data_IF_734101232121
#
_entry.id   IF_734101232121
#
_cell.length_a   1.000
_cell.length_b   1.000
_cell.length_c   1.000
_cell.angle_alpha   90.00
_cell.angle_beta   90.00
_cell.angle_gamma   90.00
#
_symmetry.space_group_name_H-M   'P 1'
#
loop_
_entity.id
_entity.type
_entity.pdbx_description
1 polymer ?
#
# COMPACT_ATOMS: atom_id res chain seq x y z
N UNK A 1 -28.08 -17.59 -30.87
CA UNK A 1 -28.06 -17.08 -31.75
C UNK A 1 -27.52 -15.20 -32.05
N UNK A 2 -28.16 -14.34 -31.15
CA UNK A 2 -27.94 -13.18 -30.96
C UNK A 2 -25.98 -13.20 -30.82
N UNK A 3 -25.70 -14.03 -29.51
CA UNK A 3 -24.14 -14.34 -29.72
C UNK A 3 -23.72 -14.52 -30.54
N UNK A 4 -24.15 -15.38 -31.70
CA UNK A 4 -23.33 -15.82 -32.75
C UNK A 4 -23.25 -13.88 -33.94
N UNK A 5 -23.94 -13.28 -34.02
CA UNK A 5 -24.12 -12.11 -34.30
C UNK A 5 -23.47 -10.78 -34.11
N UNK A 6 -23.76 -10.53 -32.48
CA UNK A 6 -23.17 -9.67 -31.93
C UNK A 6 -21.81 -9.97 -31.06
N UNK A 7 -21.31 -11.01 -30.77
CA UNK A 7 -20.36 -11.71 -29.87
C UNK A 7 -20.64 -11.68 -28.33
N UNK A 8 -20.29 -11.34 -27.64
CA UNK A 8 -20.22 -11.61 -26.10
C UNK A 8 -21.29 -10.44 -25.92
N UNK A 9 -22.18 -10.78 -25.07
CA UNK A 9 -23.00 -9.50 -24.73
C UNK A 9 -22.48 -8.91 -23.34
N UNK A 10 -21.55 -9.11 -23.09
CA UNK A 10 -21.22 -8.78 -21.56
C UNK A 10 -19.73 -7.29 -22.46
N UNK A 11 -19.83 -6.39 -21.68
CA UNK A 11 -18.99 -5.43 -22.16
C UNK A 11 -17.77 -5.57 -21.62
N UNK A 12 -17.29 -6.58 -20.51
CA UNK A 12 -15.92 -6.80 -20.55
C UNK A 12 -16.24 -8.71 -20.33
N UNK A 13 -16.06 -8.92 -21.48
CA UNK A 13 -15.85 -10.26 -22.35
C UNK A 13 -14.98 -11.40 -20.80
N UNK A 14 -15.93 -12.19 -20.50
CA UNK A 14 -14.91 -13.13 -19.91
C UNK A 14 -13.70 -13.93 -20.48
N UNK A 15 -12.23 -13.87 -19.97
CA UNK A 15 -10.93 -14.40 -20.92
C UNK A 15 -11.13 -15.90 -21.42
N UNK A 16 -11.26 -15.92 -23.03
CA UNK A 16 -10.95 -17.02 -23.84
C UNK A 16 -9.42 -18.12 -24.24
N UNK A 17 -9.45 -19.12 -23.93
CA UNK A 17 -8.47 -19.30 -24.19
C UNK A 17 -7.51 -19.13 -25.66
N UNK A 18 -8.81 -19.31 -26.49
CA UNK A 18 -8.38 -19.17 -28.31
C UNK A 18 -8.08 -17.63 -28.34
N UNK A 19 -8.50 -16.47 -27.51
CA UNK A 19 -8.31 -15.14 -27.24
C UNK A 19 -6.71 -14.84 -26.93
N UNK A 20 -6.15 -13.34 -26.89
CA UNK A 20 -5.13 -12.76 -26.91
C UNK A 20 -5.44 -12.91 -25.42
N UNK A 21 -4.31 -13.93 -24.34
CA UNK A 21 -4.66 -12.73 -22.98
C UNK A 21 -4.16 -11.24 -22.70
N UNK A 22 -4.98 -10.74 -22.25
CA UNK A 22 -5.05 -8.89 -21.81
C UNK A 22 -4.17 -8.94 -20.65
N UNK A 23 -2.82 -8.25 -20.56
CA UNK A 23 -1.83 -8.02 -19.94
C UNK A 23 -1.89 -6.93 -19.40
N UNK A 24 -2.57 -5.81 -18.39
CA UNK A 24 -3.12 -4.82 -17.47
C UNK A 24 -1.79 -3.61 -17.86
N UNK A 25 0.06 -4.49 -17.82
CA UNK A 25 0.71 -3.39 -18.38
C UNK A 25 1.90 -4.54 -19.67
N UNK A 26 0.98 -4.46 -20.73
CA UNK A 26 1.88 -5.44 -21.55
C UNK A 26 3.31 -5.12 -21.76
N UNK A 27 4.09 -3.53 -21.88
CA UNK A 27 5.47 -3.53 -21.88
C UNK A 27 6.15 -4.30 -21.09
N UNK A 28 5.81 -5.12 -19.79
CA UNK A 28 6.16 -5.74 -18.46
C UNK A 28 6.61 -7.15 -18.96
N UNK A 29 5.48 -7.44 -20.00
CA UNK A 29 5.50 -9.01 -20.49
C UNK A 29 7.11 -9.53 -21.47
N UNK A 30 7.22 -10.57 -20.98
CA UNK A 30 8.51 -10.86 -21.42
C UNK A 30 8.47 -11.32 -23.21
N UNK A 31 9.17 -11.47 -23.66
CA UNK A 31 8.46 -11.64 -25.34
C UNK A 31 8.44 -13.03 -25.31
N UNK A 32 9.23 -13.67 -24.53
CA UNK A 32 9.17 -15.16 -24.83
C UNK A 32 7.63 -16.15 -24.33
N UNK A 33 7.18 -15.55 -23.48
CA UNK A 33 6.03 -15.69 -22.33
C UNK A 33 4.57 -15.31 -23.96
N UNK A 34 4.95 -14.24 -24.58
CA UNK A 34 3.71 -14.07 -25.61
C UNK A 34 3.84 -14.66 -26.91
N UNK A 35 5.33 -15.11 -26.92
CA UNK A 35 5.46 -16.49 -28.28
C UNK A 35 4.92 -17.51 -27.54
N UNK A 36 4.92 -18.44 -26.51
CA UNK A 36 4.88 -19.64 -26.54
C UNK A 36 2.70 -19.70 -26.47
N UNK A 37 2.37 -18.32 -25.93
CA UNK A 37 0.85 -18.22 -25.93
C UNK A 37 0.62 -18.56 -27.52
N UNK A 38 1.27 -17.89 -28.46
CA UNK A 38 0.74 -17.54 -30.11
C UNK A 38 0.97 -19.33 -30.31
N UNK A 39 1.62 -19.96 -29.04
CA UNK A 39 2.06 -22.07 -30.21
C UNK A 39 0.84 -22.11 -29.74
N UNK A 40 0.22 -22.31 -28.34
CA UNK A 40 -1.01 -23.08 -27.69
C UNK A 40 -1.87 -22.84 -28.60
N UNK A 41 -2.56 -21.47 -29.20
CA UNK A 41 -3.72 -21.17 -29.75
C UNK A 41 -3.47 -21.71 -30.98
N UNK A 42 -2.99 -22.48 -31.43
CA UNK A 42 -2.93 -23.11 -33.15
C UNK A 42 -3.47 -24.45 -32.50
N UNK A 43 -3.36 -24.65 -31.48
CA UNK A 43 -4.54 -26.60 -31.15
C UNK A 43 -6.03 -26.22 -31.17
N UNK A 44 -6.34 -24.78 -31.01
CA UNK A 44 -7.81 -24.37 -30.60
C UNK A 44 -8.82 -24.99 -31.97
N UNK A 45 -9.61 -25.23 -31.64
CA UNK A 45 -10.87 -25.59 -32.76
C UNK A 45 -11.76 -24.07 -32.77
N UNK A 46 -12.12 -23.66 -33.63
CA UNK A 46 -12.99 -22.48 -33.65
C UNK A 46 -14.34 -23.29 -33.96
N UNK A 47 -15.01 -22.27 -32.64
CA UNK A 47 -16.81 -23.18 -32.58
C UNK A 47 -17.45 -22.48 -34.11
N UNK A 48 -18.09 -23.64 -34.88
CA UNK A 48 -18.79 -23.45 -35.56
C UNK A 48 -19.92 -22.07 -35.60
N UNK A 49 -20.01 -21.34 -36.25
CA UNK A 49 -20.24 -20.01 -36.80
C UNK A 49 -21.33 -20.28 -37.32
N UNK A 50 -22.04 -21.43 -37.54
CA UNK A 50 -22.89 -21.89 -38.75
C UNK A 50 -23.85 -23.23 -38.27
N UNK A 51 -24.77 -23.58 -38.45
CA UNK A 51 -25.39 -24.60 -37.96
C UNK A 51 -26.15 -24.90 -37.05
N UNK A 52 -26.61 -26.42 -36.27
CA UNK A 52 -26.94 -26.44 -35.04
C UNK A 52 -25.87 -25.96 -33.64
N UNK A 53 -26.78 -25.67 -32.77
CA UNK A 53 -26.19 -25.14 -31.09
C UNK A 53 -25.20 -26.36 -30.90
N UNK A 54 -23.55 -26.79 -30.87
CA UNK A 54 -23.39 -27.46 -29.98
C UNK A 54 -23.01 -27.27 -28.49
N UNK A 55 -22.87 -28.05 -27.45
CA UNK A 55 -22.70 -27.66 -26.02
C UNK A 55 -21.18 -27.00 -26.00
N UNK A 56 -20.67 -27.03 -26.36
CA UNK A 56 -19.29 -26.04 -26.27
C UNK A 56 -19.37 -24.67 -26.84
N UNK A 57 -20.57 -24.25 -27.95
CA UNK A 57 -20.71 -23.21 -28.08
C UNK A 57 -22.04 -22.56 -26.93
N UNK A 58 -22.69 -23.55 -26.19
CA UNK A 58 -23.35 -23.14 -25.48
C UNK A 58 -23.00 -22.73 -23.86
N UNK A 59 -21.20 -23.38 -23.62
CA UNK A 59 -20.62 -22.83 -22.51
C UNK A 59 -20.29 -21.78 -22.40
N UNK A 60 -19.88 -21.04 -24.53
CA UNK A 60 -19.04 -20.32 -24.06
C UNK A 60 -19.65 -18.92 -24.32
N UNK A 61 -21.12 -19.46 -24.37
CA UNK A 61 -22.51 -18.03 -24.17
C UNK A 61 -22.95 -18.07 -22.59
N UNK A 62 -22.35 -19.14 -21.72
CA UNK A 62 -22.67 -19.50 -20.68
C UNK A 62 -21.59 -19.21 -19.79
N UNK A 63 -20.51 -19.23 -19.96
CA UNK A 63 -18.94 -19.33 -19.15
C UNK A 63 -19.07 -17.70 -18.41
N UNK A 64 -18.65 -18.05 -16.75
CA UNK A 64 -19.13 -16.84 -15.97
C UNK A 64 -17.31 -16.06 -15.96
N UNK A 65 -17.59 -15.01 -16.34
CA UNK A 65 -16.39 -13.96 -16.13
C UNK A 65 -15.24 -14.76 -14.99
N UNK A 66 -13.90 -14.74 -14.97
CA UNK A 66 -12.84 -15.06 -14.25
C UNK A 66 -12.11 -14.41 -14.41
N UNK A 67 -10.95 -14.18 -13.36
CA UNK A 67 -9.44 -13.69 -13.86
C UNK A 67 -8.84 -15.03 -14.95
N UNK A 68 -7.68 -14.27 -15.45
CA UNK A 68 -7.36 -15.22 -16.52
C UNK A 68 -6.06 -15.60 -15.86
N UNK A 69 -6.35 -16.83 -15.86
CA UNK A 69 -5.14 -17.72 -15.16
C UNK A 69 -3.87 -17.65 -15.80
N UNK A 70 -4.09 -17.40 -17.43
CA UNK A 70 -2.66 -17.17 -17.90
C UNK A 70 -2.33 -15.33 -18.12
N UNK A 71 -2.36 -14.80 -17.20
CA UNK A 71 -2.16 -13.83 -16.63
C UNK A 71 -1.69 -13.58 -15.33
N UNK A 72 -0.69 -13.31 -14.98
CA UNK A 72 0.11 -13.61 -13.91
C UNK A 72 0.40 -11.79 -13.34
N UNK A 73 -0.16 -11.04 -14.18
CA UNK A 73 -0.44 -9.55 -13.28
C UNK A 73 -1.55 -9.32 -12.53
N UNK A 74 -1.20 -8.53 -11.65
CA UNK A 74 -2.46 -8.46 -10.97
C UNK A 74 -3.68 -8.32 -12.01
N UNK A 75 -4.77 -8.48 -11.31
CA UNK A 75 -6.25 -8.31 -12.28
C UNK A 75 -7.45 -7.57 -11.66
N UNK A 76 -6.83 -5.62 -11.41
CA UNK A 76 -7.96 -5.37 -10.19
C UNK A 76 -8.68 -4.42 -11.41
N UNK A 77 -10.09 -4.40 -10.60
CA UNK A 77 -10.80 -2.98 -10.98
C UNK A 77 -10.14 -2.05 -10.02
N UNK A 78 -10.17 -0.98 -10.31
CA UNK A 78 -9.86 0.48 -10.37
C UNK A 78 -11.20 1.67 -10.12
N UNK A 79 -11.61 1.91 -8.55
CA UNK A 79 -12.33 3.17 -9.21
C UNK A 79 -11.80 3.99 -10.19
N UNK A 80 -13.36 4.98 -10.91
CA UNK A 80 -12.13 5.78 -11.94
C UNK A 80 -11.80 7.02 -11.37
N UNK A 81 -11.83 7.03 -10.39
CA UNK A 81 -11.09 8.17 -9.72
C UNK A 81 -9.83 8.12 -9.13
N UNK A 82 -9.60 6.65 -8.92
CA UNK A 82 -7.98 5.55 -9.19
C UNK A 82 -7.77 5.87 -6.79
N UNK A 83 -8.86 6.06 -6.60
CA UNK A 83 -9.02 5.95 -4.96
C UNK A 83 -8.85 5.14 -4.49
N UNK A 84 -9.55 3.71 -4.81
CA UNK A 84 -9.66 2.45 -4.24
C UNK A 84 -9.49 1.38 -6.10
N UNK A 85 -9.22 -0.18 -5.11
CA UNK A 85 -9.56 -1.12 -6.40
C UNK A 85 -9.61 -2.37 -5.47
N UNK A 86 -9.70 -3.60 -6.57
CA UNK A 86 -10.37 -4.50 -5.79
C UNK A 86 -10.02 -5.90 -6.46
N UNK A 87 -10.13 -7.21 -6.63
CA UNK A 87 -9.86 -7.76 -6.41
C UNK A 87 -10.61 -9.17 -6.81
N UNK A 88 -11.21 -9.29 -7.98
CA UNK A 88 -13.23 -9.99 -8.04
C UNK A 88 -11.97 -11.56 -8.76
N UNK A 89 -12.64 -12.72 -7.95
CA UNK A 89 -12.24 -14.15 -8.76
C UNK A 89 -12.96 -14.52 -9.88
N UNK A 90 -14.74 -14.19 -9.43
CA UNK A 90 -15.61 -15.26 -10.71
C UNK A 90 -16.78 -14.26 -10.45
N UNK A 91 -17.39 -14.20 -11.74
CA UNK A 91 -18.91 -13.64 -11.88
C UNK A 91 -19.60 -14.25 -12.52
N UNK A 92 -20.34 -15.09 -12.17
CA UNK A 92 -21.88 -15.56 -12.48
C UNK A 92 -22.34 -14.77 -13.45
N UNK A 93 -22.64 -15.02 -14.73
CA UNK A 93 -23.76 -13.82 -15.46
C UNK A 93 -24.70 -14.85 -16.41
N UNK A 94 -25.00 -16.18 -16.54
CA UNK A 94 -25.59 -16.78 -17.52
C UNK A 94 -27.42 -16.63 -17.28
N UNK A 95 -27.36 -16.38 -16.02
CA UNK A 95 -28.76 -16.07 -15.54
C UNK A 95 -29.77 -14.80 -15.99
N UNK A 96 -28.64 -13.51 -16.42
CA UNK A 96 -29.13 -12.19 -16.97
C UNK A 96 -29.02 -11.65 -15.90
N UNK A 97 -28.70 -12.03 -14.70
CA UNK A 97 -28.47 -11.35 -13.48
C UNK A 97 -26.66 -11.35 -13.04
N UNK A 98 -25.87 -10.56 -12.08
CA UNK A 98 -24.81 -11.17 -11.90
C UNK A 98 -25.01 -11.94 -10.38
N UNK A 99 -23.95 -12.49 -10.13
CA UNK A 99 -23.53 -12.95 -9.18
C UNK A 99 -22.58 -13.31 -8.72
N UNK A 100 -21.26 -12.35 -7.88
CA UNK A 100 -20.18 -11.84 -7.17
C UNK A 100 -19.59 -13.53 -6.67
N UNK A 101 -18.35 -13.90 -6.81
CA UNK A 101 -18.03 -14.91 -6.14
C UNK A 101 -16.46 -14.47 -6.14
N UNK A 102 -16.55 -14.53 -4.48
CA UNK A 102 -14.91 -14.66 -3.69
C UNK A 102 -14.62 -16.03 -3.55
N UNK A 103 -13.18 -16.61 -4.02
CA UNK A 103 -13.07 -18.30 -3.60
C UNK A 103 -12.00 -18.38 -2.72
N UNK A 104 -12.50 -19.13 -1.55
CA UNK A 104 -11.29 -19.06 -0.99
C UNK A 104 -10.73 -20.83 -0.66
N UNK A 105 -9.06 -20.81 -0.27
CA UNK A 105 -8.50 -21.93 -0.17
C UNK A 105 -9.13 -22.48 1.00
N UNK A 106 -9.13 -21.72 1.70
CA UNK A 106 -9.55 -22.05 3.74
C UNK A 106 -10.93 -22.45 3.52
N UNK A 107 -11.65 -22.88 5.01
CA UNK A 107 -12.70 -23.44 5.29
C UNK A 107 -13.04 -21.91 5.79
N UNK A 108 -14.41 -22.39 6.66
CA UNK A 108 -15.25 -20.86 7.02
C UNK A 108 -14.81 -20.83 8.27
N UNK A 109 -14.00 -21.60 9.31
CA UNK A 109 -13.67 -21.69 10.20
C UNK A 109 -12.38 -20.73 10.54
N UNK A 110 -11.91 -20.46 9.36
CA UNK A 110 -10.27 -19.44 9.29
C UNK A 110 -11.31 -18.36 10.13
N UNK A 111 -10.32 -17.24 10.97
CA UNK A 111 -10.69 -16.36 11.54
C UNK A 111 -10.60 -15.14 10.17
N UNK A 112 -10.06 -15.36 9.01
CA UNK A 112 -10.49 -14.38 7.75
C UNK A 112 -11.98 -14.59 7.43
N UNK A 113 -12.25 -16.02 7.53
CA UNK A 113 -13.72 -15.89 6.80
C UNK A 113 -14.58 -14.41 7.34
N UNK A 114 -14.55 -14.07 8.70
CA UNK A 114 -15.48 -13.02 8.98
C UNK A 114 -15.68 -12.27 8.42
N UNK A 115 -14.08 -11.60 7.56
CA UNK A 115 -14.44 -10.61 6.77
C UNK A 115 -14.74 -10.71 5.10
N UNK A 116 -15.08 -11.71 4.88
CA UNK A 116 -16.25 -12.11 3.70
C UNK A 116 -17.07 -11.19 3.34
N UNK A 117 -18.22 -11.05 3.74
CA UNK A 117 -19.45 -10.37 3.66
C UNK A 117 -18.75 -8.92 3.44
N UNK A 118 -18.18 -7.80 4.13
CA UNK A 118 -17.46 -6.84 3.79
C UNK A 118 -16.97 -7.10 2.48
N UNK A 119 -15.89 -7.62 2.22
CA UNK A 119 -15.04 -8.43 1.14
C UNK A 119 -15.84 -7.85 -0.07
N UNK A 120 -16.81 -8.80 0.36
CA UNK A 120 -17.79 -8.75 -0.99
C UNK A 120 -18.46 -7.38 -1.42
N UNK A 121 -19.40 -7.03 -0.15
CA UNK A 121 -19.86 -5.91 -0.44
C UNK A 121 -18.93 -4.76 -0.95
N UNK A 122 -17.56 -4.60 -0.73
CA UNK A 122 -16.77 -3.84 -1.87
C UNK A 122 -16.79 -4.34 -2.90
N UNK A 123 -16.54 -5.55 -3.35
CA UNK A 123 -16.29 -5.85 -4.73
C UNK A 123 -17.83 -5.09 -5.39
N UNK A 124 -19.12 -5.72 -4.57
CA UNK A 124 -20.15 -4.96 -5.21
C UNK A 124 -19.92 -3.60 -5.34
N UNK A 125 -20.01 -2.60 -4.69
CA UNK A 125 -19.74 -1.43 -4.84
C UNK A 125 -18.68 -0.70 -5.96
N UNK A 126 -17.74 -1.59 -5.99
CA UNK A 126 -16.53 -1.49 -7.07
C UNK A 126 -17.04 -1.93 -8.72
N UNK A 127 -17.78 -2.79 -8.65
CA UNK A 127 -18.17 -3.57 -9.92
C UNK A 127 -19.75 -2.36 -10.72
N UNK A 128 -20.07 -0.99 -9.53
CA UNK A 128 -20.82 -0.50 -9.63
C UNK A 128 -20.32 0.87 -10.65
N UNK A 129 -19.37 1.31 -9.53
CA UNK A 129 -18.88 2.31 -9.75
C UNK A 129 -17.94 2.18 -10.78
N UNK A 130 -16.98 0.98 -11.72
CA UNK A 130 -16.70 1.15 -12.93
C UNK A 130 -18.14 0.82 -14.23
N UNK A 131 -18.84 0.56 -13.59
CA UNK A 131 -19.48 0.73 -14.66
C UNK A 131 -20.77 1.39 -15.22
N UNK A 132 -20.96 2.69 -14.15
CA UNK A 132 -21.83 3.58 -13.92
C UNK A 132 -21.07 5.14 -14.53
N UNK A 133 -19.29 4.92 -14.93
CA UNK A 133 -18.93 6.15 -15.24
C UNK A 133 -18.79 6.05 -16.80
N UNK A 134 -18.74 5.01 -17.23
CA UNK A 134 -18.57 5.37 -19.10
C UNK A 134 -19.54 6.27 -19.72
N UNK A 135 -19.07 7.00 -19.97
CA UNK A 135 -20.34 7.73 -21.26
C UNK A 135 -20.63 6.86 -22.47
N UNK A 136 -20.81 5.65 -22.67
CA UNK A 136 -20.62 4.86 -23.81
C UNK A 136 -22.19 3.95 -23.35
N UNK A 137 -23.12 4.46 -24.03
CA UNK A 137 -24.63 4.07 -24.14
C UNK A 137 -25.52 3.47 -23.17
N UNK A 138 -25.93 4.05 -22.32
CA UNK A 138 -27.17 3.36 -21.39
C UNK A 138 -28.40 2.39 -21.92
N UNK A 139 -28.06 1.72 -22.60
CA UNK A 139 -29.35 0.95 -23.51
C UNK A 139 -29.96 -0.24 -22.23
N UNK A 140 -30.83 -0.09 -22.19
CA UNK A 140 -31.74 -0.48 -21.26
C UNK A 140 -31.68 -2.25 -21.22
N UNK A 141 -31.38 -2.81 -22.20
CA UNK A 141 -30.73 -4.35 -22.20
C UNK A 141 -29.60 -4.66 -21.68
N UNK A 142 -28.39 -3.27 -21.70
CA UNK A 142 -27.52 -3.95 -20.97
C UNK A 142 -27.42 -3.82 -19.19
N UNK A 143 -28.55 -3.13 -18.71
CA UNK A 143 -28.33 -2.25 -17.19
C UNK A 143 -29.05 -3.87 -16.76
N UNK A 144 -29.64 -5.21 -17.37
CA UNK A 144 -29.80 -6.04 -16.52
C UNK A 144 -28.65 -6.74 -16.21
N UNK A 145 -28.25 -6.91 -17.17
CA UNK A 145 -26.60 -7.91 -16.93
C UNK A 145 -25.70 -7.30 -16.16
N UNK A 146 -25.74 -5.73 -15.69
CA UNK A 146 -25.01 -5.20 -14.86
C UNK A 146 -25.62 -5.19 -13.57
N UNK A 147 -26.68 -5.55 -12.94
CA UNK A 147 -27.71 -5.81 -11.85
C UNK A 147 -26.48 -6.94 -11.17
N UNK A 148 -26.30 -7.18 -9.27
CA UNK A 148 -25.83 -7.70 -8.94
C UNK A 148 -26.83 -8.69 -8.20
N UNK A 149 -27.29 -9.53 -8.20
CA UNK A 149 -28.32 -10.41 -7.04
C UNK A 149 -27.61 -11.36 -6.39
N UNK A 150 -27.00 -11.97 -6.36
CA UNK A 150 -25.75 -12.41 -4.97
C UNK A 150 -24.94 -11.98 -4.87
N UNK A 151 -24.11 -12.76 -3.50
CA UNK A 151 -22.87 -12.92 -3.70
C UNK A 151 -22.79 -13.40 -2.67
N UNK A 152 -21.70 -14.25 -3.27
CA UNK A 152 -20.76 -15.68 -2.40
C UNK A 152 -19.73 -15.84 -2.38
N UNK A 153 -19.53 -16.63 -1.06
CA UNK A 153 -18.20 -17.33 -0.64
C UNK A 153 -18.02 -18.25 -1.24
N UNK A 154 -16.77 -18.88 -1.79
CA UNK A 154 -16.60 -20.25 -2.54
C UNK A 154 -15.57 -20.99 -1.60
N UNK A 155 -15.74 -22.01 -0.86
CA UNK A 155 -14.51 -21.96 0.34
C UNK A 155 -14.04 -23.81 -0.49
N UNK A 156 -12.93 -23.75 -0.29
CA UNK A 156 -12.28 -24.66 -1.72
C UNK A 156 -12.03 -26.08 -0.48
N UNK A 157 -12.00 -25.74 0.78
CA UNK A 157 -11.13 -26.77 1.75
C UNK A 157 -12.57 -27.88 2.19
N UNK A 158 -13.54 -27.34 1.93
CA UNK A 158 -14.89 -27.92 2.01
C UNK A 158 -16.22 -28.13 0.91
N UNK A 159 -17.34 -28.75 1.33
CA UNK A 159 -18.37 -28.24 -0.22
C UNK A 159 -19.34 -27.29 0.25
N UNK A 160 -18.54 -25.80 0.57
CA UNK A 160 -19.42 -24.71 1.69
C UNK A 160 -19.49 -24.00 0.73
N UNK A 161 -20.89 -23.28 0.31
CA UNK A 161 -20.50 -21.78 0.33
C UNK A 161 -21.85 -21.07 0.87
N UNK A 162 -21.32 -19.72 1.27
CA UNK A 162 -21.57 -18.75 1.62
C UNK A 162 -22.62 -17.90 0.28
N UNK A 163 -24.01 -17.28 1.11
CA UNK A 163 -24.50 -16.48 0.45
C UNK A 163 -24.85 -14.85 1.31
N UNK A 164 -24.60 -13.88 0.44
CA UNK A 164 -24.98 -12.75 1.18
C UNK A 164 -25.64 -11.58 0.07
N UNK A 165 -26.72 -11.52 0.91
CA UNK A 165 -27.51 -9.96 0.28
C UNK A 165 -26.65 -8.96 -0.36
N UNK A 166 -26.64 -8.72 -1.42
CA UNK A 166 -25.72 -7.80 -2.29
C UNK A 166 -26.57 -6.30 -1.35
N UNK A 167 -26.24 -5.01 -1.43
CA UNK A 167 -26.62 -3.69 -1.25
C UNK A 167 -27.25 -3.44 -2.40
N UNK A 168 -28.32 -2.94 -2.04
CA UNK A 168 -29.20 -1.93 -2.97
C UNK A 168 -28.32 -0.87 -3.56
N UNK A 169 -28.86 -0.24 -4.88
CA UNK A 169 -28.60 1.02 -5.72
C UNK A 169 -28.58 2.15 -5.25
N UNK A 170 -29.80 2.09 -4.11
CA UNK A 170 -29.83 3.61 -3.25
C UNK A 170 -29.01 3.70 -1.93
N UNK A 171 -28.73 2.46 -1.73
CA UNK A 171 -27.14 2.54 -0.33
C UNK A 171 -25.85 2.36 -0.87
N UNK A 172 -25.33 2.52 -2.45
CA UNK A 172 -23.99 2.45 -2.87
C UNK A 172 -23.70 4.02 -2.72
N UNK A 173 -24.58 4.81 -2.95
CA UNK A 173 -23.91 6.35 -2.88
C UNK A 173 -23.59 6.35 -1.50
N UNK A 174 -24.04 6.26 -0.42
CA UNK A 174 -23.61 6.53 0.88
C UNK A 174 -22.64 5.43 1.85
N UNK A 175 -22.15 4.55 1.27
CA UNK A 175 -21.54 3.22 1.17
C UNK A 175 -20.20 4.19 0.21
N UNK A 176 -20.14 4.62 -1.20
CA UNK A 176 -19.14 5.34 -1.75
C UNK A 176 -18.71 6.49 -0.78
N UNK A 177 -19.64 7.15 -0.13
CA UNK A 177 -19.10 8.59 0.66
C UNK A 177 -18.27 8.01 2.00
N UNK A 178 -18.86 7.17 3.06
CA UNK A 178 -18.02 6.16 3.56
C UNK A 178 -16.71 5.89 3.45
N UNK A 179 -16.61 5.19 2.60
CA UNK A 179 -15.28 4.75 1.88
C UNK A 179 -14.78 5.94 1.38
N UNK A 180 -14.98 6.73 0.94
CA UNK A 180 -14.25 7.63 0.25
C UNK A 180 -13.09 8.79 1.61
N UNK A 181 -14.57 9.28 2.59
CA UNK A 181 -13.80 9.89 3.86
C UNK A 181 -12.67 9.08 4.57
N UNK A 182 -13.38 7.56 4.71
CA UNK A 182 -12.25 7.08 5.14
C UNK A 182 -10.14 6.66 4.23
N UNK A 183 -10.95 6.98 2.60
CA UNK A 183 -9.73 6.75 2.15
C UNK A 183 -9.01 7.93 2.59
N UNK A 184 -9.46 9.12 2.36
CA UNK A 184 -9.17 10.83 2.18
C UNK A 184 -8.62 10.83 4.13
N UNK A 185 -9.16 10.04 5.02
CA UNK A 185 -8.46 10.67 6.63
C UNK A 185 -7.20 9.71 6.33
N UNK A 186 -7.13 8.35 6.08
CA UNK A 186 -6.21 7.38 6.02
C UNK A 186 -4.56 8.20 5.06
N UNK A 187 -4.96 8.73 4.35
CA UNK A 187 -4.33 9.59 3.42
C UNK A 187 -3.63 11.16 4.01
N UNK A 188 -4.65 11.69 4.34
CA UNK A 188 -4.56 12.82 5.86
C UNK A 188 -3.96 12.63 6.90
N UNK A 189 -3.52 11.63 7.02
CA UNK A 189 -2.75 11.06 8.46
C UNK A 189 -1.58 10.76 8.21
N UNK A 190 -0.90 11.25 9.40
CA UNK A 190 0.88 11.33 9.02
C UNK A 190 1.88 10.45 10.17
N UNK A 191 2.93 11.26 10.43
CA UNK A 191 3.90 10.43 11.83
C UNK A 191 2.91 10.62 13.23
N UNK A 192 1.99 12.02 13.27
CA UNK A 192 1.27 12.54 14.20
C UNK A 192 0.24 11.25 14.67
N UNK A 193 -0.23 10.32 15.77
CA UNK A 193 -0.88 9.82 16.19
C UNK A 193 -1.94 10.58 16.28
N UNK A 194 -2.10 12.07 16.76
CA UNK A 194 -3.36 12.57 16.94
C UNK A 194 -4.04 13.48 15.36
N UNK A 195 -3.08 12.84 14.59
CA UNK A 195 -3.96 12.96 13.16
C UNK A 195 -4.46 11.86 12.59
N UNK A 196 -4.20 10.59 12.95
CA UNK A 196 -4.64 9.36 12.76
C UNK A 196 -6.06 8.94 12.59
N UNK A 197 -7.54 8.70 11.76
CA UNK A 197 -8.63 8.22 11.98
C UNK A 197 -8.94 7.64 13.39
N UNK A 198 -9.41 7.86 14.00
CA UNK A 198 -10.48 7.29 15.21
C UNK A 198 -10.57 5.68 14.56
N UNK A 199 -10.46 4.65 15.70
CA UNK A 199 -10.91 3.33 15.21
C UNK A 199 -12.31 3.28 14.95
N UNK A 200 -13.47 3.41 14.21
CA UNK A 200 -14.24 3.29 14.10
C UNK A 200 -15.59 1.64 14.44
N UNK A 201 -14.48 0.81 14.78
CA UNK A 201 -14.49 -0.20 14.88
C UNK A 201 -15.12 -1.16 15.80
N UNK A 202 -15.88 0.15 17.08
CA UNK A 202 -16.31 -0.40 17.75
C UNK A 202 -15.97 -1.10 18.94
N UNK A 203 -14.81 -2.26 18.74
CA UNK A 203 -14.35 -2.73 19.81
C UNK A 203 -12.55 -2.40 20.28
N UNK A 204 -12.16 -1.31 19.40
CA UNK A 204 -10.61 -0.38 20.18
C UNK A 204 -11.47 0.57 20.63
N UNK A 205 -11.56 -0.24 22.40
CA UNK A 205 -11.88 0.63 23.23
C UNK A 205 -10.25 0.95 23.46
N UNK A 206 -9.86 2.73 23.57
CA UNK A 206 -8.84 3.49 24.24
C UNK A 206 -8.60 3.17 25.74
N UNK A 207 -8.64 1.81 26.19
CA UNK A 207 -8.38 1.54 27.53
C UNK A 207 -7.10 1.08 27.79
N UNK A 208 -6.52 1.97 27.55
CA UNK A 208 -5.12 2.25 28.07
C UNK A 208 -4.66 0.76 29.47
N UNK A 209 -5.91 0.26 29.89
CA UNK A 209 -6.24 -0.54 31.01
C UNK A 209 -7.00 -1.95 30.41
N UNK A 210 -6.64 -2.45 29.65
CA UNK A 210 -6.61 -3.68 29.13
C UNK A 210 -5.01 -4.74 30.26
N UNK A 211 -5.63 -4.97 31.22
CA UNK A 211 -4.55 -5.41 32.24
C UNK A 211 -4.18 -6.56 31.64
N UNK A 212 -3.60 -6.79 30.79
CA UNK A 212 -3.22 -8.27 30.49
C UNK A 212 -1.76 -8.43 30.47
N UNK A 213 -1.24 -8.05 31.55
CA UNK A 213 0.45 -7.81 31.74
C UNK A 213 0.99 -8.69 30.87
N UNK A 214 1.08 -9.39 29.67
CA UNK A 214 1.97 -10.41 29.07
C UNK A 214 1.78 -9.40 26.97
N UNK A 215 0.35 -8.34 27.30
CA UNK A 215 0.14 -7.88 25.95
C UNK A 215 0.70 -6.21 26.27
N UNK A 216 0.37 -5.26 25.17
CA UNK A 216 0.66 -4.06 24.99
C UNK A 216 0.09 -3.47 23.88
N UNK A 217 -1.42 -2.97 23.91
CA UNK A 217 -2.25 -2.41 23.25
C UNK A 217 -1.72 -1.30 22.33
N UNK A 218 -0.67 -1.55 20.90
CA UNK A 218 -0.14 -0.63 20.30
C UNK A 218 -1.70 0.12 19.16
N UNK A 219 -2.59 0.71 19.22
CA UNK A 219 -2.98 0.94 18.07
C UNK A 219 -4.29 -0.35 17.52
N UNK A 220 -4.96 -0.56 18.68
CA UNK A 220 -5.96 -1.61 18.86
C UNK A 220 -5.54 -3.19 18.37
N UNK A 221 -4.17 -3.14 18.12
CA UNK A 221 -2.94 -4.34 18.16
C UNK A 221 -2.61 -4.62 19.26
N UNK A 222 -2.45 -5.96 19.82
CA UNK A 222 -2.46 -6.61 20.97
C UNK A 222 -0.69 -7.13 20.35
N UNK A 223 0.67 -6.42 20.71
CA UNK A 223 2.12 -6.97 20.92
C UNK A 223 2.05 -8.01 22.32
N UNK A 224 2.36 -9.16 21.86
CA UNK A 224 3.35 -9.77 22.56
C UNK A 224 4.10 -9.21 23.18
N UNK A 225 4.19 -9.01 25.06
CA UNK A 225 5.35 -8.31 25.36
C UNK A 225 6.54 -9.86 25.80
N UNK A 226 7.98 -9.03 25.43
CA UNK A 226 9.11 -10.03 25.82
C UNK A 226 8.92 -10.54 27.63
N UNK A 227 8.78 -11.68 28.03
CA UNK A 227 8.82 -12.11 29.21
C UNK A 227 9.81 -11.55 30.38
N UNK A 228 10.73 -10.35 30.03
CA UNK A 228 11.06 -9.72 30.96
C UNK A 228 10.89 -8.62 31.02
N UNK A 229 9.62 -8.05 30.27
CA UNK A 229 8.70 -7.06 31.08
C UNK A 229 7.30 -7.51 31.72
N UNK A 230 7.49 -8.87 31.72
CA UNK A 230 6.15 -9.16 32.52
C UNK A 230 6.33 -8.62 34.12
N UNK A 231 5.35 -8.12 34.40
CA UNK A 231 4.98 -7.20 36.07
C UNK A 231 5.43 -6.06 35.83
N UNK A 232 6.03 -5.48 35.38
CA UNK A 232 6.24 -4.04 34.91
C UNK A 232 5.08 -3.34 34.51
N UNK A 233 4.81 -1.83 34.75
CA UNK A 233 3.45 -1.31 34.87
C UNK A 233 4.24 -0.25 33.17
N UNK A 234 3.07 0.12 32.48
CA UNK A 234 3.67 0.65 30.93
C UNK A 234 4.53 2.09 31.05
N UNK A 235 4.56 2.41 31.86
CA UNK A 235 4.92 3.80 33.04
C UNK A 235 7.17 3.25 33.32
N UNK A 236 6.90 2.28 33.33
CA UNK A 236 8.42 1.53 34.02
C UNK A 236 8.63 0.66 32.76
N UNK A 237 8.13 0.47 32.08
CA UNK A 237 8.01 -0.21 30.34
C UNK A 237 9.01 0.93 29.86
N UNK A 238 7.99 2.21 29.89
CA UNK A 238 8.60 3.58 28.68
C UNK A 238 9.88 4.37 29.00
N UNK A 239 10.18 4.10 30.53
CA UNK A 239 11.31 5.04 31.30
C UNK A 239 12.65 4.00 30.72
N UNK A 240 11.98 2.42 30.73
CA UNK A 240 13.65 1.47 30.53
C UNK A 240 13.96 1.78 28.86
N UNK A 241 12.44 2.35 27.97
CA UNK A 241 13.20 2.29 26.97
C UNK A 241 14.02 3.75 26.53
N UNK A 242 14.01 4.55 27.30
CA UNK A 242 15.24 5.63 27.22
C UNK A 242 16.05 5.56 26.32
N UNK A 243 15.99 6.17 24.85
CA UNK A 243 17.16 5.76 23.85
C UNK A 243 18.39 6.55 24.34
N UNK A 244 19.30 5.27 23.82
CA UNK A 244 20.46 5.27 24.47
C UNK A 244 21.10 6.38 22.96
N UNK A 245 22.59 7.04 23.13
CA UNK A 245 22.96 7.90 22.51
C UNK A 245 23.70 6.89 21.54
N UNK A 246 23.63 7.41 20.30
CA UNK A 246 23.46 8.69 19.49
C UNK A 246 22.11 8.54 19.12
N UNK A 247 21.09 7.87 19.71
CA UNK A 247 19.73 7.97 19.47
C UNK A 247 19.09 8.53 19.98
N UNK A 248 17.52 9.67 19.20
CA UNK A 248 17.22 10.47 19.99
C UNK A 248 16.00 10.18 19.95
N UNK A 249 14.54 10.18 20.70
CA UNK A 249 13.90 9.90 20.64
C UNK A 249 12.76 9.80 19.47
N UNK A 250 11.62 9.23 18.64
CA UNK A 250 11.19 9.14 17.54
C UNK A 250 10.51 10.37 17.75
N UNK A 251 9.75 10.94 19.07
CA UNK A 251 9.20 12.16 18.60
C UNK A 251 9.58 13.56 18.44
N UNK A 252 11.28 13.02 18.74
CA UNK A 252 11.82 14.43 17.95
C UNK A 252 12.36 14.22 16.74
N UNK A 253 12.54 13.30 15.92
CA UNK A 253 12.91 12.83 14.76
C UNK A 253 12.00 14.34 13.59
N UNK A 254 12.65 15.16 13.14
CA UNK A 254 12.37 16.43 12.09
C UNK A 254 11.56 15.27 11.08
N UNK A 255 10.31 15.35 11.05
CA UNK A 255 9.42 14.80 9.96
C UNK A 255 9.12 16.01 9.18
N UNK A 256 8.93 17.54 9.23
CA UNK A 256 8.73 18.02 7.71
C UNK A 256 9.77 19.30 8.14
N UNK A 257 10.12 19.90 7.17
CA UNK A 257 11.31 21.39 6.70
C UNK A 257 10.66 21.90 6.30
N UNK A 258 10.95 23.63 6.11
CA UNK A 258 10.82 24.65 5.29
C UNK A 258 12.38 24.59 4.71
N UNK A 259 12.29 25.25 3.27
CA UNK A 259 13.46 25.13 2.63
C UNK A 259 13.90 26.25 1.53
N UNK A 260 14.42 26.81 1.42
CA UNK A 260 14.33 28.43 0.54
C UNK A 260 15.19 27.77 -0.67
N UNK A 261 15.00 28.09 -1.56
CA UNK A 261 15.58 28.18 -2.79
C UNK A 261 15.44 28.38 -4.64
N UNK A 262 16.14 27.98 -5.46
CA UNK A 262 15.30 28.20 -6.87
C UNK A 262 15.16 26.44 -7.54
N UNK A 263 13.77 26.58 -8.13
CA UNK A 263 13.47 25.18 -8.52
C UNK A 263 13.82 25.62 -9.90
N UNK A 264 14.09 24.20 -10.73
CA UNK A 264 15.00 23.75 -12.09
C UNK A 264 14.63 22.71 -12.41
N UNK A 265 14.87 22.18 -13.91
CA UNK A 265 15.31 20.76 -14.22
C UNK A 265 14.35 19.87 -13.70
N UNK A 266 12.91 20.56 -14.47
CA UNK A 266 12.17 19.75 -13.89
C UNK A 266 12.15 18.37 -15.03
N UNK A 267 11.44 17.13 -14.55
CA UNK A 267 11.29 15.49 -14.86
C UNK A 267 9.88 15.39 -14.51
N UNK A 268 9.91 14.04 -15.26
CA UNK A 268 9.37 13.08 -15.14
C UNK A 268 7.55 13.10 -16.11
N UNK A 269 6.62 12.49 -15.93
CA UNK A 269 7.02 11.20 -14.71
C UNK A 269 7.68 10.18 -14.78
N UNK A 270 8.57 10.07 -13.79
CA UNK A 270 9.03 8.78 -14.19
C UNK A 270 9.41 8.16 -12.48
N UNK A 271 10.02 6.68 -12.67
CA UNK A 271 9.47 5.36 -11.67
C UNK A 271 10.48 6.08 -10.55
N UNK A 272 9.89 6.12 -9.55
CA UNK A 272 10.29 6.38 -7.91
C UNK A 272 10.89 5.11 -7.43
N UNK A 273 11.50 5.38 -6.34
CA UNK A 273 11.97 3.63 -5.65
C UNK A 273 11.33 2.91 -5.18
N UNK A 274 9.66 3.16 -5.25
CA UNK A 274 8.51 2.08 -4.97
C UNK A 274 7.98 1.27 -6.51
N UNK A 275 8.29 2.10 -7.53
CA UNK A 275 7.80 1.43 -8.77
C UNK A 275 7.32 3.17 -9.65
N UNK A 276 6.65 3.86 -8.95
CA UNK A 276 5.56 4.76 -8.51
C UNK A 276 5.72 5.89 -9.88
N UNK A 277 4.69 6.58 -10.74
CA UNK A 277 4.99 7.39 -11.51
C UNK A 277 5.07 8.36 -11.24
N UNK A 278 6.00 9.43 -10.86
CA UNK A 278 6.10 10.87 -9.99
C UNK A 278 6.96 11.79 -10.63
N UNK A 279 6.90 13.14 -10.63
CA UNK A 279 7.35 14.43 -11.55
C UNK A 279 8.76 14.56 -10.06
N UNK A 280 9.23 14.93 -10.65
CA UNK A 280 10.49 15.50 -9.97
C UNK A 280 11.14 16.64 -10.02
N UNK A 281 11.87 17.95 -9.45
CA UNK A 281 12.61 18.90 -9.66
C UNK A 281 13.96 18.90 -9.07
N UNK A 282 15.09 19.86 -9.48
CA UNK A 282 15.66 20.18 -8.79
C UNK A 282 16.22 21.65 -8.22
N UNK A 283 16.18 21.43 -6.68
CA UNK A 283 16.20 22.55 -5.69
C UNK A 283 17.90 23.17 -6.04
N UNK A 284 17.87 24.36 -5.69
CA UNK A 284 19.36 24.70 -5.54
C UNK A 284 19.41 26.38 -4.94
N UNK A 285 20.25 26.05 -4.07
CA UNK A 285 20.98 27.56 -3.12
C UNK A 285 21.72 28.42 -4.38
N UNK A 286 22.14 29.82 -3.64
CA UNK A 286 23.28 30.33 -4.70
C UNK A 286 24.24 29.41 -4.48
N UNK A 287 24.92 28.92 -3.50
CA UNK A 287 26.03 27.86 -3.61
C UNK A 287 25.72 26.49 -4.22
N UNK A 288 26.86 25.68 -3.78
CA UNK A 288 27.05 23.92 -4.30
C UNK A 288 25.61 23.19 -3.76
N UNK A 289 25.36 23.60 -3.11
CA UNK A 289 24.01 22.84 -2.26
C UNK A 289 22.77 22.11 -3.18
N UNK A 290 22.38 21.35 -3.22
CA UNK A 290 21.12 20.79 -3.93
C UNK A 290 20.23 19.61 -3.87
N UNK A 291 18.96 19.77 -3.85
CA UNK A 291 17.97 18.91 -3.19
C UNK A 291 17.32 18.32 -4.03
N UNK A 292 16.65 17.11 -4.54
CA UNK A 292 15.72 16.89 -5.44
C UNK A 292 14.43 17.01 -4.54
N UNK A 293 13.61 17.81 -5.47
CA UNK A 293 11.91 17.56 -5.25
C UNK A 293 11.46 16.50 -5.36
N UNK A 294 10.43 15.82 -4.83
CA UNK A 294 9.98 14.59 -5.68
C UNK A 294 8.84 14.35 -5.03
N UNK A 295 7.52 14.02 -5.59
CA UNK A 295 6.33 13.76 -5.56
C UNK A 295 6.84 12.59 -4.47
N UNK A 296 5.24 12.98 -3.50
CA UNK A 296 5.81 11.01 -2.08
C UNK A 296 4.99 10.16 -2.91
N UNK A 297 4.09 10.44 -3.72
CA UNK A 297 3.48 9.31 -4.69
C UNK A 297 3.07 9.77 -6.11
N UNK A 298 2.00 9.23 -6.96
CA UNK A 298 2.12 9.86 -8.02
C UNK A 298 0.81 10.37 -7.78
N UNK A 299 0.96 11.67 -8.52
CA UNK A 299 0.30 12.88 -8.14
C UNK A 299 0.03 13.37 -6.50
N UNK A 300 0.66 12.98 -6.17
CA UNK A 300 0.71 13.97 -4.61
C UNK A 300 1.23 15.02 -4.65
N UNK A 301 1.48 15.74 -4.92
CA UNK A 301 1.81 16.84 -5.24
C UNK A 301 2.14 17.29 -7.03
N UNK A 302 0.76 17.64 -7.37
CA UNK A 302 0.73 18.15 -8.79
C UNK A 302 1.14 19.32 -9.56
N UNK A 303 1.23 20.55 -8.34
CA UNK A 303 1.97 21.87 -8.55
C UNK A 303 3.63 21.61 -9.22
N UNK A 304 4.22 20.73 -8.45
CA UNK A 304 5.66 20.25 -9.03
C UNK A 304 6.14 20.31 -10.14
N UNK A 305 4.81 19.56 -11.30
CA UNK A 305 4.74 20.22 -13.17
C UNK A 305 4.71 21.04 -13.33
N UNK A 306 4.23 21.89 -13.29
CA UNK A 306 3.24 23.30 -13.61
C UNK A 306 3.69 24.56 -13.28
N UNK A 307 4.60 24.60 -11.55
CA UNK A 307 5.17 25.73 -11.26
C UNK A 307 5.82 26.23 -11.74
N UNK A 308 5.94 27.21 -12.75
CA UNK A 308 7.47 27.88 -13.22
C UNK A 308 8.23 27.92 -12.63
N UNK A 309 9.28 27.74 -12.86
CA UNK A 309 11.24 27.85 -12.62
C UNK A 309 11.35 28.94 -11.77
N UNK A 310 11.73 29.25 -10.59
CA UNK A 310 11.86 30.52 -9.77
C UNK A 310 12.50 30.30 -8.18
N UNK A 311 12.19 31.28 -7.58
CA UNK A 311 12.75 30.96 -6.33
C UNK A 311 11.30 31.29 -5.43
N UNK A 312 11.83 30.09 -4.52
CA UNK A 312 10.65 29.34 -3.91
C UNK A 312 11.05 28.98 -2.36
N UNK A 313 9.73 29.16 -1.16
CA UNK A 313 10.08 28.78 -0.16
C UNK A 313 9.32 27.62 0.07
N UNK A 314 9.28 26.39 0.07
CA UNK A 314 8.81 24.85 0.11
C UNK A 314 8.54 24.75 1.43
N UNK A 315 7.46 25.08 1.53
CA UNK A 315 6.93 25.10 3.12
C UNK A 315 6.54 23.25 3.70
N UNK A 316 6.93 22.64 4.59
CA UNK A 316 6.31 21.41 4.93
C UNK A 316 6.60 20.27 3.59
N UNK A 317 7.76 20.11 3.47
CA UNK A 317 8.60 19.18 3.06
C UNK A 317 9.36 17.88 4.26
N UNK A 318 9.18 16.72 3.42
CA UNK A 318 9.21 15.44 4.05
C UNK A 318 10.89 15.12 3.90
N UNK A 319 12.07 15.57 4.32
CA UNK A 319 13.35 15.32 4.21
C UNK A 319 13.32 13.95 4.26
N UNK A 320 14.60 13.63 3.48
CA UNK A 320 15.09 11.81 3.38
C UNK A 320 16.55 12.13 2.34
N UNK A 321 16.99 11.04 1.81
CA UNK A 321 18.41 10.77 1.39
C UNK A 321 18.22 9.56 0.54
N UNK A 322 18.34 9.59 -0.74
CA UNK A 322 18.30 8.60 -1.64
C UNK A 322 19.34 8.02 -2.36
N UNK A 323 20.54 7.26 -2.48
CA UNK A 323 21.71 7.19 -3.37
C UNK A 323 22.44 8.59 -3.19
N UNK A 324 22.71 8.45 -1.35
CA UNK A 324 23.19 9.74 -1.51
C UNK A 324 23.09 11.00 -1.95
N UNK A 325 21.71 10.93 -2.79
CA UNK A 325 21.07 12.83 -2.69
C UNK A 325 20.09 12.76 -1.76
N UNK A 326 20.32 14.25 -1.26
CA UNK A 326 19.27 14.39 -0.30
C UNK A 326 17.60 14.78 -1.13
N UNK A 327 16.93 14.46 -1.02
CA UNK A 327 15.81 14.53 -1.21
C UNK A 327 14.68 14.90 -0.33
N UNK A 328 13.46 15.78 -0.91
CA UNK A 328 12.62 16.39 -0.33
C UNK A 328 11.33 15.90 -0.95
N UNK A 329 10.42 14.96 -0.10
CA UNK A 329 9.38 14.41 -0.68
C UNK A 329 7.67 15.96 -0.37
N UNK A 330 7.28 15.72 -1.51
CA UNK A 330 6.05 16.51 -1.73
C UNK A 330 4.93 15.82 -1.65
N UNK A 331 3.69 16.17 -0.49
CA UNK A 331 2.45 15.99 -0.77
C UNK A 331 1.61 17.16 -0.63
N UNK A 332 0.45 16.75 -0.43
CA UNK A 332 -0.37 17.99 -0.41
C UNK A 332 -0.68 18.89 1.47
N UNK A 333 0.55 18.46 1.70
CA UNK A 333 0.79 18.93 3.23
C UNK A 333 1.37 20.36 2.48
N UNK A 334 2.19 19.98 1.52
CA UNK A 334 4.20 21.00 1.13
C UNK A 334 3.01 22.05 0.37
N UNK A 335 4.04 23.32 0.54
CA UNK A 335 3.06 24.39 -0.35
C UNK A 335 4.58 25.34 -1.04
N UNK A 336 4.41 25.86 -2.40
CA UNK A 336 5.32 26.86 -2.80
C UNK A 336 5.30 28.33 -2.41
N UNK A 337 5.75 29.10 -1.82
CA UNK A 337 5.43 29.88 -1.47
C UNK A 337 6.08 31.23 -2.10
N UNK A 338 5.78 32.08 -2.43
CA UNK A 338 6.52 33.18 -3.08
C UNK A 338 6.44 34.70 -2.57
N UNK A 339 7.82 35.17 -2.53
CA UNK A 339 7.70 36.76 -2.18
C UNK A 339 6.88 37.15 -1.61
N UNK A 340 5.61 37.82 -1.14
CA UNK A 340 4.47 38.47 0.04
C UNK A 340 4.20 37.11 0.59
N UNK A 341 3.72 36.29 0.14
CA UNK A 341 3.41 35.35 1.28
C UNK A 341 4.55 34.39 1.93
N UNK A 342 5.78 34.72 2.24
CA UNK A 342 7.41 34.45 3.22
C UNK A 342 6.87 35.35 4.43
N UNK A 343 6.55 35.04 5.38
CA UNK A 343 6.28 35.75 6.40
C UNK A 343 7.74 35.18 7.42
N UNK A 344 8.51 36.05 7.26
CA UNK A 344 10.32 35.98 7.90
C UNK A 344 10.06 35.68 9.50
N UNK A 345 8.67 35.17 10.20
CA UNK A 345 8.44 33.64 11.24
C UNK A 345 8.96 32.79 10.71
N UNK A 346 9.26 32.12 9.66
CA UNK A 346 8.88 31.00 9.02
C UNK A 346 10.50 30.36 8.91
N UNK A 347 10.71 29.38 10.28
CA UNK A 347 12.12 29.30 10.04
C UNK A 347 12.16 28.10 8.46
N UNK A 348 13.57 28.64 8.22
CA UNK A 348 13.77 27.61 7.50
C UNK A 348 15.17 26.78 7.69
N UNK A 349 15.58 25.29 6.56
CA UNK A 349 16.39 24.53 7.42
C UNK A 349 17.07 24.82 5.93
N UNK A 350 18.57 24.97 5.82
CA UNK A 350 19.47 25.08 5.25
C UNK A 350 19.81 23.94 4.54
N UNK A 351 19.69 23.99 3.28
CA UNK A 351 20.37 22.58 2.56
C UNK A 351 21.17 21.43 2.59
N UNK A 352 22.01 22.40 3.34
CA UNK A 352 23.54 21.77 3.87
C UNK A 352 23.27 21.12 5.04
N UNK A 353 22.33 21.64 5.71
CA UNK A 353 21.93 20.81 7.05
C UNK A 353 20.89 20.03 7.45
N UNK A 354 20.31 19.72 6.00
CA UNK A 354 19.16 18.56 6.11
C UNK A 354 19.23 17.50 6.90
N UNK A 355 18.74 17.39 7.89
CA UNK A 355 18.69 15.89 8.51
C UNK A 355 18.31 14.91 7.64
N UNK A 356 19.01 13.54 6.62
CA UNK A 356 18.99 12.82 6.07
C UNK A 356 18.64 11.72 6.59
N UNK A 357 19.07 11.28 8.00
CA UNK A 357 19.52 9.99 8.58
C UNK A 357 19.07 10.10 10.25
N UNK A 358 18.63 9.37 10.94
CA UNK A 358 18.43 9.16 11.81
C UNK A 358 19.47 8.10 12.75
N UNK A 359 19.06 7.92 13.96
CA UNK A 359 19.66 7.33 14.64
C UNK A 359 18.42 7.07 15.89
N UNK A 360 18.09 5.32 15.80
CA UNK A 360 16.86 5.30 16.32
C UNK A 360 17.07 3.80 17.60
N UNK A 361 16.84 3.81 18.53
CA UNK A 361 16.75 2.48 19.69
C UNK A 361 15.42 2.02 19.86
N UNK A 362 14.96 1.07 19.90
CA UNK A 362 13.75 0.27 19.64
C UNK A 362 14.08 -0.58 20.00
N UNK A 363 11.93 -1.34 20.66
CA UNK A 363 12.04 -2.71 20.74
C UNK A 363 11.67 -3.09 19.40
N UNK A 364 11.82 -4.08 18.74
CA UNK A 364 10.79 -4.77 17.52
C UNK A 364 9.48 -5.27 18.08
N UNK A 365 8.53 -4.89 17.48
CA UNK A 365 7.12 -5.21 17.83
C UNK A 365 6.42 -5.97 16.89
N UNK A 366 7.49 -5.63 15.28
CA UNK A 366 6.56 -6.65 14.91
C UNK A 366 7.85 -6.64 13.07
N UNK A 367 7.67 -7.47 12.66
CA UNK A 367 8.60 -8.27 11.68
C UNK A 367 7.73 -8.75 10.72
N UNK A 368 8.61 -8.66 9.06
CA UNK A 368 8.02 -9.19 7.98
C UNK A 368 9.11 -9.52 7.18
N UNK A 369 9.24 -10.67 6.51
CA UNK A 369 9.87 -11.30 5.01
C UNK A 369 8.94 -11.64 4.09
N UNK A 370 9.28 -10.40 3.12
CA UNK A 370 8.65 -10.76 1.77
C UNK A 370 9.79 -10.95 0.63
N UNK A 371 8.75 -11.78 -0.49
CA UNK A 371 9.45 -12.06 -1.62
C UNK A 371 8.34 -12.25 -2.62
N UNK A 372 9.23 -12.16 -3.71
CA UNK A 372 7.95 -12.33 -4.68
C UNK A 372 9.16 -11.68 -6.08
N UNK A 373 7.92 -11.64 -7.08
CA UNK A 373 8.53 -11.39 -8.43
C UNK A 373 8.01 -9.84 -9.07
N UNK A 374 8.80 -9.16 -9.53
CA UNK A 374 8.10 -7.49 -9.84
C UNK A 374 7.20 -8.18 -11.90
N UNK A 375 6.85 -7.24 -12.20
CA UNK A 375 6.06 -7.44 -13.49
C UNK A 375 7.06 -7.71 -14.28
N UNK A 376 8.47 -7.37 -14.18
CA UNK A 376 9.18 -7.49 -15.12
C UNK A 376 9.83 -8.59 -14.88
N UNK A 377 9.73 -9.87 -14.15
CA UNK A 377 10.20 -10.76 -13.67
C UNK A 377 11.08 -11.11 -13.02
N UNK A 378 11.72 -9.98 -12.50
CA UNK A 378 12.87 -9.71 -11.85
C UNK A 378 12.13 -10.15 -9.98
N UNK A 379 13.10 -10.99 -9.50
CA UNK A 379 12.19 -11.51 -7.79
C UNK A 379 13.06 -10.34 -6.97
N UNK A 380 12.31 -10.36 -5.99
CA UNK A 380 12.11 -8.58 -5.24
C UNK A 380 12.24 -9.81 -3.75
N UNK A 381 13.13 -9.02 -2.59
CA UNK A 381 13.28 -9.42 -1.42
C UNK A 381 13.05 -8.29 -0.49
N UNK A 382 12.47 -7.87 0.32
CA UNK A 382 12.22 -6.91 1.43
C UNK A 382 11.91 -7.58 2.99
N UNK A 383 12.91 -7.51 3.76
CA UNK A 383 12.56 -7.32 5.17
C UNK A 383 11.79 -6.38 5.65
N UNK A 384 11.07 -5.95 6.67
CA UNK A 384 10.05 -4.64 7.36
C UNK A 384 10.44 -4.89 8.60
N UNK A 385 10.73 -4.32 9.66
CA UNK A 385 10.05 -4.69 11.12
C UNK A 385 9.49 -3.04 11.60
N UNK A 386 9.21 -2.93 12.91
CA UNK A 386 8.50 -1.88 13.40
C UNK A 386 9.05 -1.93 14.43
N UNK A 387 9.63 -0.77 14.94
CA UNK A 387 10.70 -0.42 16.17
C UNK A 387 9.41 0.49 16.87
N UNK A 388 9.16 0.25 18.13
CA UNK A 388 8.73 1.16 19.30
C UNK A 388 9.44 1.37 20.43
N UNK A 389 9.85 2.68 20.74
CA UNK A 389 10.62 3.96 21.30
C UNK A 389 9.83 3.98 22.90
N UNK A 390 8.40 3.22 23.35
CA UNK A 390 8.13 3.95 23.97
C UNK A 390 6.76 4.69 23.66
N UNK A 391 6.84 5.38 22.97
CA UNK A 391 5.78 6.34 22.72
C UNK A 391 5.43 6.73 20.86
N UNK A 392 6.80 6.28 19.83
CA UNK A 392 6.22 5.86 18.53
C UNK A 392 5.92 5.00 18.21
N UNK A 393 6.02 4.69 16.74
CA UNK A 393 6.22 3.29 16.35
C UNK A 393 6.93 3.61 14.50
N UNK A 394 7.87 2.95 14.43
CA UNK A 394 8.85 3.59 12.94
C UNK A 394 9.04 1.96 12.36
N UNK A 395 8.77 2.06 11.02
CA UNK A 395 9.01 1.26 9.87
C UNK A 395 11.08 1.34 9.50
N UNK A 396 11.45 -0.07 9.82
CA UNK A 396 12.53 0.06 9.60
C UNK A 396 12.63 -1.70 8.22
N UNK A 397 13.50 -0.70 6.93
CA UNK A 397 12.93 -1.55 6.07
C UNK A 397 14.52 -2.00 4.95
N UNK A 398 14.51 -3.01 4.54
CA UNK A 398 15.72 -3.42 3.79
C UNK A 398 15.68 -4.18 2.32
N UNK A 399 15.87 -4.03 1.32
CA UNK A 399 15.71 -4.51 0.65
C UNK A 399 17.03 -5.29 -0.54
N UNK A 400 16.35 -6.61 -0.58
CA UNK A 400 17.29 -7.22 -1.66
C UNK A 400 19.00 -7.43 -0.79
N UNK A 401 19.98 -7.46 -1.44
CA UNK A 401 21.58 -7.43 -0.95
C UNK A 401 21.75 -6.44 0.08
N UNK A 402 20.77 -5.57 0.99
CA UNK A 402 20.90 -5.21 2.42
C UNK A 402 20.31 -5.76 3.40
N UNK A 403 19.53 -6.91 3.25
CA UNK A 403 19.42 -7.94 4.32
C UNK A 403 20.36 -8.04 4.46
N UNK A 404 20.89 -8.15 5.41
CA UNK A 404 22.50 -8.68 6.07
C UNK A 404 21.55 -9.81 6.92
N UNK A 405 22.69 -10.54 7.56
CA UNK A 405 22.06 -11.63 9.12
C UNK A 405 21.63 -10.93 9.87
N UNK A 406 21.82 -10.27 10.49
CA UNK A 406 21.74 -9.35 11.50
C UNK A 406 20.32 -9.01 11.51
N UNK A 407 19.50 -8.57 10.07
CA UNK A 407 18.00 -8.31 10.26
C UNK A 407 17.48 -9.35 9.88
N UNK A 408 17.48 -10.69 9.14
CA UNK A 408 17.55 -11.97 8.88
C UNK A 408 17.18 -12.70 10.51
N UNK A 409 17.63 -12.48 11.73
CA UNK A 409 17.84 -12.63 12.47
C UNK A 409 16.91 -11.93 13.90
N UNK A 410 16.63 -10.70 13.30
CA UNK A 410 15.77 -10.23 14.68
C UNK A 410 14.51 -10.85 14.80
N UNK A 411 14.35 -10.63 16.24
CA UNK A 411 12.94 -11.53 16.72
C UNK A 411 11.96 -10.35 17.35
N UNK A 412 11.07 -10.28 17.34
CA UNK A 412 9.85 -9.37 17.77
C UNK A 412 10.40 -9.87 19.40
N UNK A 413 10.40 -8.31 20.00
CA UNK A 413 11.38 -8.17 21.75
C UNK A 413 12.53 -7.94 21.25
N UNK A 414 13.42 -7.92 20.29
CA UNK A 414 14.95 -7.55 20.21
C UNK A 414 14.73 -6.23 20.82
N UNK A 415 15.69 -5.35 21.61
CA UNK A 415 16.12 -3.88 21.68
C UNK A 415 17.39 -3.85 20.12
N UNK A 416 16.79 -2.92 19.45
CA UNK A 416 17.65 -2.94 18.25
C UNK A 416 18.21 -1.16 18.48
N UNK A 417 19.62 -0.74 18.78
CA UNK A 417 20.38 0.74 18.15
C UNK A 417 20.21 0.75 16.84
N UNK A 418 20.32 1.25 15.93
CA UNK A 418 20.54 1.96 14.60
C UNK A 418 21.28 2.69 14.51
N UNK A 419 22.02 3.23 13.83
CA UNK A 419 22.83 4.47 13.97
C UNK A 419 22.92 4.79 12.34
N UNK A 420 22.62 5.92 12.05
CA UNK A 420 22.69 5.93 10.30
C UNK A 420 22.15 5.57 9.39
N UNK A 421 20.20 5.28 9.97
CA UNK A 421 19.79 4.67 9.03
C UNK A 421 19.55 5.92 7.95
N UNK A 422 18.87 5.77 6.80
CA UNK A 422 18.73 6.79 5.81
C UNK A 422 17.39 6.86 6.12
N UNK A 423 16.75 8.46 6.03
CA UNK A 423 15.27 8.33 6.23
C UNK A 423 14.70 8.50 4.83
N UNK A 424 13.09 7.94 4.55
CA UNK A 424 12.25 8.00 3.54
C UNK A 424 11.14 8.12 3.86
N UNK A 425 10.28 8.27 3.05
CA UNK A 425 9.30 8.94 3.49
C UNK A 425 8.31 7.91 2.47
N UNK A 426 6.58 7.42 2.81
CA UNK A 426 6.02 6.54 2.28
C UNK A 426 4.61 7.22 2.99
N UNK A 427 3.59 7.63 2.30
CA UNK A 427 1.98 7.63 2.13
C UNK A 427 2.27 8.84 3.57
N UNK A 428 2.82 9.91 3.76
CA UNK A 428 3.03 10.33 4.84
C UNK A 428 3.66 10.17 6.06
N UNK A 429 4.02 8.84 6.18
CA UNK A 429 4.77 8.08 7.71
C UNK A 429 6.07 8.27 6.81
N UNK A 430 7.34 8.50 8.38
CA UNK A 430 8.44 8.05 7.94
C UNK A 430 8.60 6.39 7.70
N UNK A 431 10.19 6.45 7.40
CA UNK A 431 10.40 5.26 7.22
C UNK A 431 12.34 5.12 7.00
N UNK A 432 12.68 4.50 8.03
CA UNK A 432 14.09 4.30 8.31
C UNK A 432 15.19 2.92 7.20
N UNK A 433 15.41 3.40 6.16
CA UNK A 433 16.24 2.59 5.14
C UNK A 433 17.65 1.85 5.56
N UNK A 434 17.62 0.73 5.53
CA UNK A 434 18.80 -0.21 6.06
C UNK A 434 19.98 0.21 4.99
N UNK A 435 20.85 1.16 4.66
CA UNK A 435 21.84 1.06 3.71
C UNK A 435 22.98 -0.32 4.06
N UNK A 436 23.75 -1.02 3.49
CA UNK A 436 24.45 -1.68 4.41
C UNK A 436 25.83 -1.54 4.56
N UNK A 437 25.97 -0.38 3.79
CA UNK A 437 27.85 0.28 3.65
C UNK A 437 27.63 1.39 4.83
N UNK A 438 26.80 2.08 5.01
CA UNK A 438 26.23 3.38 6.49
C UNK A 438 25.96 3.28 7.24
N UNK A 439 24.93 1.73 7.49
CA UNK A 439 23.91 2.09 8.32
C UNK A 439 24.83 0.67 9.71
N UNK A 440 24.81 1.51 10.90
CA UNK A 440 25.02 -0.18 11.67
C UNK A 440 23.55 0.10 12.47
N UNK A 441 23.87 -1.56 12.94
CA UNK A 441 22.59 -2.14 13.84
C UNK A 441 23.48 -2.77 14.69
N UNK A 442 22.90 -2.67 16.42
CA UNK A 442 23.37 -3.67 17.21
C UNK A 442 22.27 -3.98 18.29
N UNK A 443 22.19 -5.74 18.17
CA UNK A 443 20.78 -5.90 18.92
C UNK A 443 21.60 -6.06 20.30
N UNK A 444 21.01 -4.70 21.16
CA UNK A 444 21.76 -4.91 22.31
C UNK A 444 21.10 -5.66 23.65
N UNK A 445 19.66 -6.23 23.41
CA UNK A 445 19.56 -7.44 24.23
C UNK A 445 18.40 -8.20 22.78
N UNK A 446 18.64 -9.21 23.19
CA UNK A 446 18.47 -10.79 22.97
C UNK A 446 17.46 -11.46 23.73
N UNK A 447 16.58 -10.99 24.37
CA UNK A 447 15.66 -11.69 25.05
C UNK A 447 16.24 -11.40 26.67
N UNK A 448 16.69 -9.95 26.63
CA UNK A 448 17.52 -9.57 28.40
C UNK A 448 16.74 -10.34 29.28
N UNK A 449 17.69 -10.63 30.39
CA UNK A 449 17.31 -11.33 31.61
C UNK A 449 17.38 -9.92 32.86
N UNK A 450 16.25 -10.03 33.76
CA UNK A 450 15.74 -9.35 34.68
C UNK A 450 16.93 -8.96 35.36
N UNK A 451 18.10 -9.19 35.56
CA UNK A 451 19.63 -9.16 36.15
C UNK A 451 20.20 -7.68 35.44
N UNK A 452 20.07 -7.44 34.32
CA UNK A 452 20.86 -6.57 33.85
C UNK A 452 20.68 -4.88 33.94
N UNK A 453 21.09 -4.19 34.77
CA UNK A 453 21.13 -2.51 35.11
C UNK A 453 20.20 -1.79 34.02
N UNK A 454 20.32 -0.10 34.62
CA UNK A 454 19.48 0.36 33.60
C UNK A 454 20.47 0.72 32.35
N UNK A 455 20.38 0.40 31.21
CA UNK A 455 21.70 1.07 30.04
C UNK A 455 22.42 2.41 30.64
N UNK A 456 23.89 2.24 30.60
CA UNK A 456 24.69 2.81 30.48
C UNK A 456 24.24 4.64 29.38
N UNK A 457 24.29 5.43 30.26
CA UNK A 457 24.15 6.59 29.70
C UNK A 457 25.49 7.54 29.13
N UNK A 458 26.91 6.57 29.81
CA UNK A 458 28.05 7.32 29.92
C UNK A 458 28.46 6.77 28.77
N UNK A 459 29.39 7.48 27.55
CA UNK A 459 29.81 7.49 26.54
C UNK A 459 31.26 6.02 26.02
#
# INVERSE_FOLDING_TARGET
KQWRSTGDPHKVPAPRWDDKPCFPVPSKVQSLVLANDDDERENFTPLPGTGDFSWAEAWEVARPWIKDPRVWQPQRLYHPEGWSAGEMDLVLRWRGKSTIVDIKASDTTSRFAVWLEPQLMFYRFLWSATRGLSGLDESQETNAVNEVEALQGWYLKGPTRKEFTPMSEDELPAFSEELHTIWQEMTAADSEPDNWPECSCGKCEDSAESEEKCHIRIFGNEVEMPSRWNDLSLDEIIEKMQPRIPAKPLDQMQSRINVVGKIGGKWGPLSNHFGELVHGALLQTGGQSHAVLEEMSTGAFPDLRTTPDGDYLISNAAPGLWRNKVRLYLDGRSEFLTGDEIDDSIETTRLGLIQSKANVDGLVVGRAMRNGQRLGGKPWTMFSAHLWDGKRVVEIVAFGRSIVSTLSELEIGDRVLISSAELGWRAGLPQLRINPRITRMEVTSRDWQPTDGLPSQDL
#
